data_IF_509998961720
#
_entry.id   IF_509998961720
#
_cell.length_a   1.000
_cell.length_b   1.000
_cell.length_c   1.000
_cell.angle_alpha   90.00
_cell.angle_beta   90.00
_cell.angle_gamma   90.00
#
_symmetry.space_group_name_H-M   'P 1'
#
loop_
_entity.id
_entity.type
_entity.pdbx_description
1 polymer ?
#
# COMPACT_ATOMS: atom_id res chain seq x y z
N UNK A 1 -9.18 27.69 59.81
CA UNK A 1 -9.14 28.18 58.20
C UNK A 1 -10.37 26.93 57.65
N UNK A 2 -11.41 27.22 57.18
CA UNK A 2 -12.25 25.95 56.59
C UNK A 2 -11.96 25.17 55.81
N UNK A 3 -11.89 23.86 55.68
CA UNK A 3 -12.00 22.59 54.80
C UNK A 3 -11.41 23.31 53.20
N UNK A 4 -12.03 24.16 52.82
CA UNK A 4 -12.34 24.71 51.53
C UNK A 4 -11.13 25.82 51.25
N UNK A 5 -10.59 26.57 52.10
CA UNK A 5 -9.51 27.35 51.89
C UNK A 5 -8.35 26.51 52.07
N UNK A 6 -7.82 25.30 53.04
CA UNK A 6 -6.85 24.76 53.10
C UNK A 6 -6.76 23.80 51.60
N UNK A 7 -7.82 23.57 51.19
CA UNK A 7 -8.15 22.64 50.09
C UNK A 7 -7.21 23.70 49.16
N UNK A 8 -7.71 24.81 48.70
CA UNK A 8 -7.06 25.86 47.85
C UNK A 8 -5.59 26.06 48.05
N UNK A 9 -5.57 26.42 49.02
CA UNK A 9 -4.03 26.86 49.55
C UNK A 9 -3.07 25.60 49.57
N UNK A 10 -3.25 24.22 49.70
CA UNK A 10 -3.04 23.21 49.35
C UNK A 10 -2.30 23.27 47.59
N UNK A 11 -3.76 23.31 46.71
CA UNK A 11 -3.32 23.45 45.49
C UNK A 11 -2.57 24.51 44.89
N UNK A 12 -2.82 25.42 45.26
CA UNK A 12 -1.77 27.07 44.75
C UNK A 12 -0.31 26.46 45.12
N UNK A 13 -0.02 26.21 46.15
CA UNK A 13 1.64 25.74 46.58
C UNK A 13 1.95 24.20 45.29
N UNK A 14 1.14 23.35 45.60
CA UNK A 14 1.58 22.68 44.81
C UNK A 14 1.54 23.09 43.13
N UNK A 15 0.94 23.85 42.66
CA UNK A 15 1.18 24.87 41.31
C UNK A 15 2.65 25.51 41.35
N UNK A 16 2.63 26.46 42.62
CA UNK A 16 4.24 26.79 42.63
C UNK A 16 5.34 26.15 42.46
N UNK A 17 5.32 25.10 43.52
CA UNK A 17 6.21 23.99 43.15
C UNK A 17 6.72 23.52 42.04
N UNK A 18 5.58 22.96 40.97
CA UNK A 18 5.65 22.43 39.81
C UNK A 18 6.26 23.80 38.60
N UNK A 19 5.71 24.94 38.75
CA UNK A 19 6.39 25.83 38.34
C UNK A 19 7.93 26.13 38.56
N UNK A 20 7.90 26.33 39.53
CA UNK A 20 9.66 26.35 40.30
C UNK A 20 10.52 25.32 39.50
N UNK A 21 9.96 23.48 39.55
CA UNK A 21 10.55 22.88 39.58
C UNK A 21 10.69 22.16 38.18
N UNK A 22 9.94 22.68 37.06
CA UNK A 22 9.20 22.74 36.23
C UNK A 22 10.18 21.31 35.26
N UNK A 23 11.59 21.91 34.93
CA UNK A 23 12.95 21.51 34.42
C UNK A 23 13.53 20.40 35.07
N UNK A 24 13.38 20.14 36.22
CA UNK A 24 13.77 19.08 36.95
C UNK A 24 12.99 17.96 37.02
N UNK A 25 11.75 18.12 37.40
CA UNK A 25 10.51 17.28 36.96
C UNK A 25 10.32 16.72 35.63
N UNK A 26 10.73 17.16 34.69
CA UNK A 26 10.78 17.01 32.65
C UNK A 26 12.09 15.75 33.06
N UNK A 27 12.96 16.29 33.77
CA UNK A 27 14.23 15.85 33.14
C UNK A 27 13.79 14.20 34.21
N UNK A 28 13.53 14.19 35.32
CA UNK A 28 13.21 12.71 35.85
C UNK A 28 12.17 12.34 35.35
N UNK A 29 10.78 12.71 34.25
CA UNK A 29 10.28 11.98 33.38
C UNK A 29 10.81 11.52 32.42
N UNK A 30 12.12 12.12 32.19
CA UNK A 30 12.28 11.95 30.42
C UNK A 30 13.16 10.37 30.97
N UNK A 31 14.40 10.63 31.63
CA UNK A 31 14.83 9.32 32.73
C UNK A 31 14.36 8.50 33.06
N UNK A 32 13.04 8.41 33.39
CA UNK A 32 12.17 6.94 34.12
C UNK A 32 11.65 6.86 32.67
N UNK A 33 11.07 7.25 31.98
CA UNK A 33 10.80 6.82 30.42
C UNK A 33 12.03 6.31 29.91
N UNK A 34 12.83 7.09 29.98
CA UNK A 34 14.07 5.66 29.24
C UNK A 34 14.71 4.72 29.84
N UNK A 35 14.74 4.32 31.34
CA UNK A 35 14.95 3.53 32.26
C UNK A 35 13.81 2.42 32.14
N UNK A 36 12.18 3.05 32.01
CA UNK A 36 11.00 2.04 31.85
C UNK A 36 10.63 1.83 30.52
N UNK A 37 10.93 2.06 29.68
CA UNK A 37 10.80 2.15 27.89
C UNK A 37 9.75 0.39 27.71
N UNK A 38 10.55 -0.33 28.24
CA UNK A 38 10.11 -1.66 27.76
C UNK A 38 8.63 -2.04 28.65
N UNK A 39 8.89 -1.55 30.04
CA UNK A 39 7.68 -2.42 30.83
C UNK A 39 6.07 -0.86 30.35
N UNK A 40 6.52 -0.01 30.18
CA UNK A 40 5.64 0.77 29.61
C UNK A 40 4.90 0.72 28.33
N UNK A 41 5.40 0.20 27.48
CA UNK A 41 5.50 0.12 26.25
C UNK A 41 4.60 -1.64 26.47
N UNK A 42 4.49 -2.37 27.32
CA UNK A 42 4.02 -4.03 27.65
C UNK A 42 2.99 -3.51 28.07
N UNK A 43 2.58 -2.79 29.12
CA UNK A 43 1.29 -1.63 30.21
C UNK A 43 0.62 -1.27 28.60
N UNK A 44 1.70 -0.65 28.15
CA UNK A 44 0.53 -0.09 27.14
C UNK A 44 -0.42 -0.56 25.88
N UNK A 45 0.34 -1.69 25.46
CA UNK A 45 -0.01 -2.91 24.76
C UNK A 45 -1.16 -3.63 25.21
N UNK A 46 -1.32 -4.12 26.53
CA UNK A 46 -2.04 -4.84 27.27
C UNK A 46 -3.66 -3.63 27.49
N UNK A 47 -2.83 -2.41 28.02
CA UNK A 47 -3.99 -1.16 27.98
C UNK A 47 -5.06 -1.23 26.65
N UNK A 48 -4.27 -1.28 25.34
CA UNK A 48 -4.68 -1.00 24.05
C UNK A 48 -5.85 -2.39 23.98
N UNK A 49 -5.49 -3.65 24.28
CA UNK A 49 -6.05 -5.12 23.90
C UNK A 49 -7.26 -5.06 24.93
N UNK A 50 -7.34 -4.22 25.88
CA UNK A 50 -8.74 -4.68 26.86
C UNK A 50 -9.18 -3.09 26.02
N UNK A 51 -8.95 -2.48 26.17
CA UNK A 51 -9.90 -1.51 25.42
C UNK A 51 -10.16 -0.89 23.84
N UNK A 52 -10.18 -2.15 23.04
CA UNK A 52 -10.03 -1.65 21.79
C UNK A 52 -10.88 -0.73 20.95
N UNK A 53 -11.86 -1.61 21.48
CA UNK A 53 -13.36 -0.84 21.43
C UNK A 53 -13.67 0.55 21.67
N UNK A 54 -13.01 0.97 22.69
CA UNK A 54 -13.16 2.42 23.04
C UNK A 54 -12.14 2.75 22.16
N UNK A 55 -11.27 2.74 21.80
CA UNK A 55 -10.04 3.56 20.96
C UNK A 55 -10.43 3.27 20.23
N UNK A 56 -10.97 2.61 19.20
CA UNK A 56 -11.61 2.36 17.73
C UNK A 56 -12.59 3.81 17.73
N UNK A 57 -13.54 3.49 18.61
CA UNK A 57 -14.68 4.57 18.79
C UNK A 57 -13.84 6.19 18.49
N UNK A 58 -13.10 6.42 19.65
CA UNK A 58 -12.36 7.27 19.67
C UNK A 58 -11.99 7.91 18.51
N UNK A 59 -10.92 7.07 17.57
CA UNK A 59 -10.43 7.38 16.36
C UNK A 59 -10.90 7.38 14.98
N UNK A 60 -12.38 7.05 15.48
CA UNK A 60 -13.80 7.45 14.90
C UNK A 60 -14.27 8.89 14.82
N UNK A 61 -14.87 8.88 15.71
CA UNK A 61 -14.76 10.29 16.26
C UNK A 61 -13.99 11.23 15.80
N UNK A 62 -13.01 11.03 16.37
CA UNK A 62 -11.75 12.32 16.18
C UNK A 62 -11.61 12.04 14.37
N UNK A 63 -11.51 11.59 13.97
CA UNK A 63 -11.51 11.39 11.73
C UNK A 63 -12.37 12.07 11.64
N UNK A 64 -14.29 12.11 11.83
CA UNK A 64 -15.29 12.79 11.51
C UNK A 64 -15.15 14.20 11.48
N UNK A 65 -14.66 14.50 13.28
CA UNK A 65 -14.19 16.23 13.53
C UNK A 65 -13.34 16.49 13.07
N UNK A 66 -12.43 15.83 12.78
CA UNK A 66 -10.92 16.27 11.94
C UNK A 66 -10.82 16.31 11.10
N UNK A 67 -11.48 15.84 9.50
CA UNK A 67 -11.46 15.18 8.08
C UNK A 67 -10.16 15.95 7.39
N UNK A 68 -10.31 17.21 7.69
CA UNK A 68 -9.66 18.14 6.73
C UNK A 68 -8.06 18.03 7.48
N UNK A 69 -8.18 18.05 8.77
CA UNK A 69 -6.69 18.17 9.72
C UNK A 69 -5.66 16.54 9.13
N UNK A 70 -6.77 15.66 9.37
CA UNK A 70 -6.17 14.39 9.12
C UNK A 70 -5.97 14.19 7.33
N UNK A 71 -6.63 14.84 6.47
CA UNK A 71 -6.53 14.48 5.12
C UNK A 71 -4.89 15.23 4.81
N UNK A 72 -4.73 16.84 5.40
CA UNK A 72 -3.45 17.53 5.23
C UNK A 72 -2.49 17.03 5.98
N UNK A 73 -2.38 16.13 7.03
CA UNK A 73 -1.22 15.19 7.59
C UNK A 73 -1.19 14.10 7.03
N UNK A 74 -2.19 13.54 6.58
CA UNK A 74 -2.11 12.38 5.23
C UNK A 74 -1.21 13.00 3.75
N UNK A 75 -1.29 13.78 3.71
CA UNK A 75 -0.79 14.47 2.72
C UNK A 75 0.57 14.96 2.71
N UNK A 76 0.48 15.55 3.39
CA UNK A 76 2.37 16.14 4.13
C UNK A 76 3.06 14.65 4.06
N UNK A 77 2.89 13.72 5.01
CA UNK A 77 2.93 13.01 5.59
C UNK A 77 3.87 11.83 3.72
N UNK A 78 2.39 11.63 3.29
CA UNK A 78 2.81 11.11 1.70
C UNK A 78 4.25 11.66 0.67
N UNK A 79 3.73 12.76 0.74
CA UNK A 79 4.89 14.00 0.12
C UNK A 79 5.74 14.03 0.72
N UNK A 80 6.53 14.17 1.99
CA UNK A 80 7.38 14.42 2.90
C UNK A 80 8.40 12.49 2.71
N UNK A 81 7.39 11.48 2.75
CA UNK A 81 8.28 10.16 3.13
C UNK A 81 7.52 9.21 2.73
N UNK A 82 6.24 9.44 2.42
CA UNK A 82 5.54 8.36 1.89
C UNK A 82 5.85 7.58 0.38
N UNK A 83 6.00 8.74 -0.23
CA UNK A 83 6.28 8.36 -2.21
C UNK A 83 7.62 7.75 -1.97
N UNK A 84 8.76 7.62 -1.15
CA UNK A 84 10.00 7.60 -1.23
C UNK A 84 9.95 5.98 -0.82
N UNK A 85 9.17 5.69 0.61
CA UNK A 85 8.67 4.71 1.56
C UNK A 85 7.97 3.88 0.05
N UNK A 86 7.01 4.31 -0.17
CA UNK A 86 6.03 2.94 -1.11
C UNK A 86 6.94 2.61 -2.78
N UNK A 87 8.00 4.14 -3.33
CA UNK A 87 8.88 3.74 -4.39
C UNK A 87 9.55 2.08 -3.87
N UNK A 88 10.19 2.49 -2.53
CA UNK A 88 11.20 1.75 -2.23
C UNK A 88 11.11 0.28 -2.48
N UNK A 89 9.46 0.08 -1.35
CA UNK A 89 8.88 -1.33 -0.82
C UNK A 89 8.38 -1.58 -2.47
N UNK A 90 7.99 -1.09 -3.62
CA UNK A 90 7.61 -1.61 -4.80
C UNK A 90 8.92 -2.33 -5.62
N UNK A 91 9.74 -1.23 -5.08
CA UNK A 91 11.57 -1.87 -6.08
C UNK A 91 11.80 -3.19 -5.46
N UNK A 92 11.74 -3.29 -4.17
CA UNK A 92 12.38 -4.66 -3.19
C UNK A 92 11.27 -5.45 -3.54
N UNK A 93 10.08 -5.32 -3.37
CA UNK A 93 8.79 -6.45 -3.61
C UNK A 93 9.00 -6.91 -5.24
N UNK A 94 9.37 -6.00 -6.08
CA UNK A 94 9.54 -7.07 -7.25
C UNK A 94 10.55 -7.37 -7.84
N UNK A 95 11.57 -7.50 -6.86
CA UNK A 95 13.32 -8.20 -6.91
C UNK A 95 12.53 -9.64 -6.59
N UNK A 96 11.47 -9.45 -5.41
CA UNK A 96 11.20 -10.68 -4.26
C UNK A 96 10.40 -11.52 -4.94
N UNK A 97 9.48 -10.85 -5.50
CA UNK A 97 7.37 -11.76 -5.64
C UNK A 97 7.37 -11.55 -6.99
N UNK A 98 7.45 -12.42 -7.92
CA UNK A 98 7.74 -12.82 -9.32
C UNK A 98 6.01 -12.13 -9.53
N UNK A 99 4.93 -12.89 -8.64
CA UNK A 99 3.54 -12.72 -8.71
C UNK A 99 3.18 -10.96 -8.80
N UNK A 100 3.75 -10.66 -7.85
CA UNK A 100 3.77 -8.68 -7.96
C UNK A 100 4.60 -8.27 -9.04
N UNK A 101 5.50 -8.88 -9.68
CA UNK A 101 6.24 -7.96 -10.90
C UNK A 101 5.21 -7.83 -11.83
N UNK A 102 4.48 -9.47 -11.88
CA UNK A 102 3.60 -9.93 -13.01
C UNK A 102 2.68 -8.84 -12.92
N UNK A 103 1.84 -8.80 -11.99
CA UNK A 103 0.79 -7.96 -11.52
C UNK A 103 0.98 -6.37 -11.88
N UNK A 104 1.99 -5.97 -11.25
CA UNK A 104 1.97 -4.79 -11.94
C UNK A 104 2.62 -4.52 -13.09
N UNK A 105 3.37 -5.16 -13.79
CA UNK A 105 3.30 -5.46 -15.22
C UNK A 105 2.34 -5.21 -16.13
N UNK A 106 1.64 -6.25 -15.73
CA UNK A 106 -0.22 -6.42 -16.97
C UNK A 106 -1.24 -4.99 -16.53
N UNK A 107 -0.73 -4.73 -14.98
CA UNK A 107 -1.75 -3.26 -15.34
C UNK A 107 -1.39 -2.25 -15.60
N UNK A 108 -0.09 -1.76 -15.97
CA UNK A 108 0.80 -0.98 -16.57
C UNK A 108 0.41 -0.85 -18.05
N UNK A 109 0.51 -2.47 -18.23
CA UNK A 109 0.18 -2.59 -20.07
C UNK A 109 -1.29 -2.51 -20.55
N UNK A 110 -2.51 -3.08 -19.27
CA UNK A 110 -3.40 -2.50 -19.49
C UNK A 110 -3.70 -0.82 -19.21
N UNK A 111 -3.60 -0.54 -19.06
CA UNK A 111 -3.45 1.37 -18.76
C UNK A 111 -2.88 1.93 -19.98
N UNK A 112 -1.76 1.40 -20.69
CA UNK A 112 -1.31 1.84 -21.34
C UNK A 112 -1.89 1.23 -22.94
N UNK A 113 -2.16 0.57 -22.94
CA UNK A 113 -3.26 0.03 -24.04
C UNK A 113 -4.80 0.78 -23.79
N UNK A 114 -4.97 0.84 -22.89
CA UNK A 114 -6.34 1.98 -23.14
C UNK A 114 -6.02 3.31 -23.18
N UNK A 115 -4.90 3.74 -23.10
CA UNK A 115 -4.55 4.97 -23.29
C UNK A 115 -5.37 6.29 -23.44
N UNK A 116 -5.90 6.73 -22.28
CA UNK A 116 -7.04 7.67 -22.13
C UNK A 116 -8.90 7.11 -22.24
N UNK A 117 -8.85 6.16 -22.57
CA UNK A 117 -10.03 5.30 -22.48
C UNK A 117 -10.15 4.72 -21.10
N UNK A 118 -12.03 4.90 -20.56
CA UNK A 118 -12.02 4.20 -19.33
C UNK A 118 -12.05 2.94 -19.24
N UNK A 119 -10.99 2.67 -18.37
CA UNK A 119 -11.16 1.02 -18.18
C UNK A 119 -12.48 0.79 -17.18
N UNK A 120 -13.18 -0.18 -17.95
CA UNK A 120 -14.66 -0.63 -17.22
C UNK A 120 -14.70 -1.82 -15.96
N UNK A 121 -13.34 -2.51 -16.35
CA UNK A 121 -13.45 -3.47 -15.16
C UNK A 121 -12.10 -3.56 -14.52
N UNK A 122 -11.78 -4.42 -12.68
CA UNK A 122 -10.46 -4.16 -12.93
C UNK A 122 -9.94 -5.33 -13.40
N UNK A 123 -8.21 -5.32 -13.30
CA UNK A 123 -8.04 -6.10 -14.18
C UNK A 123 -7.95 -7.81 -13.94
N UNK A 124 -8.04 -7.91 -12.84
CA UNK A 124 -8.63 -9.46 -12.87
C UNK A 124 -9.69 -9.78 -13.58
N UNK A 125 -10.74 -9.21 -13.86
CA UNK A 125 -12.15 -9.49 -14.50
C UNK A 125 -12.00 -9.12 -16.00
N UNK A 126 -10.67 -8.56 -16.76
CA UNK A 126 -10.76 -8.34 -17.89
C UNK A 126 -9.87 -9.62 -17.94
N UNK A 127 -8.88 -9.99 -17.47
CA UNK A 127 -8.04 -11.63 -17.43
C UNK A 127 -8.89 -12.92 -17.23
N UNK A 128 -10.07 -12.29 -16.75
CA UNK A 128 -10.62 -13.78 -16.29
C UNK A 128 -10.05 -14.53 -15.83
N UNK A 129 -9.28 -14.20 -15.10
CA UNK A 129 -8.47 -15.29 -13.56
C UNK A 129 -9.01 -15.22 -12.59
N UNK A 130 -9.28 -16.61 -11.70
CA UNK A 130 -9.56 -16.55 -10.41
C UNK A 130 -8.62 -15.88 -9.58
N UNK A 131 -7.11 -16.10 -9.70
CA UNK A 131 -6.11 -15.51 -9.25
C UNK A 131 -5.00 -14.93 -10.52
N UNK A 132 -3.48 -14.58 -9.77
CA UNK A 132 -2.66 -14.53 -10.88
C UNK A 132 -1.69 -15.81 -10.88
N UNK A 133 -1.70 -16.73 -10.08
CA UNK A 133 -0.89 -17.67 -9.76
C UNK A 133 -1.52 -18.92 -11.17
N UNK A 134 -2.84 -18.91 -11.40
CA UNK A 134 -3.00 -19.41 -12.70
C UNK A 134 -2.96 -18.88 -13.78
N UNK A 135 -2.89 -17.31 -13.95
CA UNK A 135 -2.35 -17.01 -15.20
C UNK A 135 -0.59 -17.32 -15.22
N UNK A 136 0.53 -17.32 -13.98
CA UNK A 136 1.54 -17.70 -14.20
C UNK A 136 1.58 -19.20 -14.40
N UNK A 137 0.58 -20.74 -14.34
CA UNK A 137 0.51 -21.42 -14.56
C UNK A 137 0.08 -21.84 -16.03
N UNK A 138 -1.00 -21.00 -16.38
CA UNK A 138 -1.02 -20.70 -17.54
C UNK A 138 0.15 -20.27 -19.04
N UNK A 139 0.90 -19.48 -18.28
CA UNK A 139 1.88 -18.43 -18.92
C UNK A 139 3.11 -19.80 -19.35
N UNK A 140 3.57 -20.35 -18.38
CA UNK A 140 4.39 -21.71 -17.78
C UNK A 140 4.23 -22.52 -19.07
N UNK A 141 2.54 -23.13 -19.23
CA UNK A 141 2.56 -24.39 -20.09
C UNK A 141 3.11 -23.97 -21.59
N UNK A 142 3.52 -22.31 -22.00
CA UNK A 142 3.62 -21.83 -23.18
C UNK A 142 5.10 -21.74 -22.83
N UNK A 143 5.68 -21.75 -22.41
CA UNK A 143 7.35 -21.52 -22.22
C UNK A 143 8.14 -22.00 -23.18
N UNK A 144 8.67 -21.02 -24.31
CA UNK A 144 9.70 -21.56 -24.64
C UNK A 144 10.86 -22.04 -24.00
N UNK A 145 11.68 -22.83 -24.20
CA UNK A 145 13.37 -23.43 -24.08
C UNK A 145 14.00 -22.08 -23.53
N UNK A 146 14.59 -22.46 -22.10
CA UNK A 146 15.17 -21.77 -21.15
C UNK A 146 14.15 -20.23 -20.60
N UNK A 147 12.65 -20.37 -21.03
CA UNK A 147 11.94 -19.54 -20.10
C UNK A 147 11.77 -19.49 -18.78
N UNK A 148 11.85 -18.73 -17.43
CA UNK A 148 11.19 -19.37 -16.43
C UNK A 148 10.89 -17.98 -15.61
N UNK A 149 10.17 -17.97 -14.53
CA UNK A 149 10.00 -17.09 -13.73
C UNK A 149 10.76 -16.15 -13.11
N UNK A 150 11.74 -16.73 -12.84
CA UNK A 150 13.10 -16.27 -12.32
C UNK A 150 13.13 -14.99 -13.36
N UNK A 151 13.72 -15.31 -14.60
CA UNK A 151 13.95 -14.43 -15.51
C UNK A 151 12.94 -13.92 -16.46
N UNK A 152 12.05 -13.51 -15.78
CA UNK A 152 10.85 -12.85 -15.98
C UNK A 152 11.24 -11.17 -16.59
N UNK A 153 11.30 -10.32 -17.44
CA UNK A 153 11.82 -9.30 -18.30
C UNK A 153 13.13 -9.58 -19.16
N UNK A 154 13.41 -11.02 -19.38
CA UNK A 154 14.18 -11.32 -21.02
C UNK A 154 13.32 -11.75 -21.74
N UNK A 155 11.82 -11.92 -21.12
CA UNK A 155 11.10 -12.50 -22.09
C UNK A 155 9.61 -11.60 -21.48
N UNK A 156 8.76 -11.28 -21.88
CA UNK A 156 7.21 -10.79 -21.84
C UNK A 156 6.05 -10.80 -22.29
N UNK A 157 4.82 -10.65 -21.35
CA UNK A 157 3.65 -11.33 -21.84
C UNK A 157 3.31 -10.57 -22.92
N UNK A 158 2.78 -10.96 -23.77
CA UNK A 158 2.50 -10.49 -24.86
C UNK A 158 1.05 -10.57 -25.40
N UNK A 159 0.35 -10.50 -26.03
CA UNK A 159 -1.22 -10.64 -26.51
C UNK A 159 -1.20 -11.28 -28.39
N UNK A 160 -1.66 -12.57 -28.13
CA UNK A 160 -1.41 -13.43 -29.35
C UNK A 160 -2.36 -12.51 -30.76
N UNK A 161 -3.20 -11.93 -30.56
CA UNK A 161 -4.29 -10.87 -31.15
C UNK A 161 -3.85 -9.89 -30.36
N UNK A 162 -3.00 -9.29 -31.48
CA UNK A 162 -2.98 -7.37 -30.70
C UNK A 162 -3.76 -6.42 -30.39
N UNK A 163 -3.32 -5.26 -29.67
CA UNK A 163 -4.37 -5.02 -28.76
C UNK A 163 -6.07 -3.88 -30.19
N UNK A 164 -4.29 -3.67 -30.70
CA UNK A 164 -5.00 -2.62 -32.03
C UNK A 164 -6.38 -3.12 -32.92
N UNK A 165 -6.15 -4.69 -32.77
CA UNK A 165 -7.05 -5.16 -33.78
C UNK A 165 -8.74 -5.10 -32.61
N UNK A 166 -8.93 -4.51 -31.48
CA UNK A 166 -10.18 -4.28 -30.95
C UNK A 166 -10.16 -2.91 -30.38
N UNK A 167 -11.58 -2.87 -30.49
CA UNK A 167 -12.16 -1.69 -30.29
C UNK A 167 -12.72 -1.31 -28.44
N UNK A 168 -11.23 -0.97 -27.95
CA UNK A 168 -11.24 -0.87 -26.22
C UNK A 168 -11.93 0.16 -26.02
N UNK A 169 -13.32 0.93 -27.30
CA UNK A 169 -14.07 1.73 -26.73
C UNK A 169 -14.74 0.39 -26.15
N UNK A 170 -15.26 0.01 -26.20
CA UNK A 170 -16.48 -1.34 -26.17
C UNK A 170 -15.63 -1.65 -24.96
N UNK A 171 -17.00 -2.06 -23.63
CA UNK A 171 -16.25 -3.20 -22.73
C UNK A 171 -16.23 -4.69 -22.86
N UNK A 172 -16.98 -5.08 -23.87
CA UNK A 172 -16.90 -6.67 -24.46
C UNK A 172 -15.28 -6.57 -24.66
N UNK A 173 -15.06 -6.09 -25.77
CA UNK A 173 -13.52 -5.95 -26.84
C UNK A 173 -12.49 -6.07 -25.65
N UNK A 174 -12.55 -5.22 -24.91
CA UNK A 174 -11.46 -5.08 -23.70
C UNK A 174 -11.61 -6.08 -22.65
N UNK A 175 -12.63 -6.98 -22.84
CA UNK A 175 -12.73 -8.47 -22.12
C UNK A 175 -11.88 -9.44 -22.88
N UNK A 176 -12.41 -9.28 -24.21
CA UNK A 176 -12.07 -10.04 -24.95
C UNK A 176 -10.21 -9.98 -25.54
N UNK A 177 -9.77 -8.90 -25.81
CA UNK A 177 -8.24 -8.22 -25.64
C UNK A 177 -7.30 -8.75 -24.30
N UNK A 178 -7.68 -7.98 -23.26
CA UNK A 178 -7.13 -8.65 -21.83
C UNK A 178 -7.46 -10.21 -21.84
N UNK A 179 -8.42 -10.75 -22.13
CA UNK A 179 -8.60 -12.29 -21.89
C UNK A 179 -7.09 -12.91 -21.65
N UNK A 180 -7.70 -14.15 -20.58
CA UNK A 180 -6.15 -14.98 -20.27
C UNK A 180 -5.45 -15.77 -21.99
N UNK A 181 -6.32 -16.31 -22.56
CA UNK A 181 -6.18 -17.11 -23.70
C UNK A 181 -5.47 -16.20 -24.80
N UNK A 182 -5.69 -14.57 -24.32
CA UNK A 182 -5.42 -14.18 -25.86
C UNK A 182 -3.56 -13.35 -24.68
N UNK A 183 -3.45 -14.39 -23.72
CA UNK A 183 -1.91 -14.15 -23.73
C UNK A 183 -0.97 -15.38 -23.81
N UNK A 184 0.45 -14.14 -24.08
CA UNK A 184 1.28 -15.42 -24.14
C UNK A 184 3.11 -15.28 -23.69
N UNK A 185 4.14 -15.90 -23.45
CA UNK A 185 5.32 -15.67 -23.15
C UNK A 185 5.76 -15.07 -24.20
N UNK A 186 6.14 -14.52 -24.70
CA UNK A 186 7.59 -14.01 -25.89
C UNK A 186 8.86 -13.37 -25.61
N UNK A 187 9.91 -14.49 -26.31
CA UNK A 187 11.21 -13.19 -25.48
C UNK A 187 11.08 -12.13 -25.79
N UNK A 188 11.51 -10.76 -25.11
CA UNK A 188 11.62 -9.50 -25.47
C UNK A 188 12.09 -9.24 -27.08
N UNK A 189 13.08 -9.89 -27.53
CA UNK A 189 13.23 -9.33 -28.69
C UNK A 189 12.62 -10.24 -30.22
N UNK A 190 11.75 -10.74 -29.75
CA UNK A 190 10.58 -11.37 -30.79
C UNK A 190 8.94 -10.80 -30.30
N UNK A 191 8.98 -10.40 -29.13
CA UNK A 191 7.96 -8.93 -28.63
C UNK A 191 8.24 -7.64 -29.40
N UNK A 192 9.28 -7.54 -29.82
CA UNK A 192 9.17 -6.26 -29.89
C UNK A 192 9.80 -6.19 -32.16
N UNK A 193 10.25 -7.41 -32.14
CA UNK A 193 9.82 -7.79 -33.79
C UNK A 193 8.25 -7.91 -34.08
N UNK A 194 7.79 -8.84 -33.35
CA UNK A 194 6.15 -8.91 -33.96
C UNK A 194 5.55 -7.50 -33.55
N UNK A 195 5.96 -6.68 -32.74
CA UNK A 195 5.44 -5.71 -32.36
C UNK A 195 3.38 -5.40 -32.55
N UNK A 196 2.63 -4.94 -33.45
CA UNK A 196 1.52 -5.10 -33.79
C UNK A 196 0.89 -6.49 -35.06
N UNK A 197 1.67 -7.54 -35.18
CA UNK A 197 1.54 -8.51 -36.30
C UNK A 197 1.12 -9.57 -35.70
N UNK A 198 -0.11 -10.46 -35.92
CA UNK A 198 -0.69 -11.76 -35.61
C UNK A 198 0.45 -12.64 -36.03
N UNK A 199 1.31 -13.40 -35.38
CA UNK A 199 2.17 -14.59 -35.81
C UNK A 199 1.34 -15.37 -35.77
#
# INVERSE_FOLDING_TARGET
MPKKERTQHIIEQQKLYRLKNKEAIKANEKEYRKNNKELLNKRWKEWCKKNKKKLYLYQKSYRENNKEKVRQWQKTWYDKTGKEYARNYARERNKQDCIFRLQNRIRTRIWDALSGRIKKFSTRILLDVPNLEFLWQHLETQFQPGMTRENYGLWHVDHIIPCVSFDLTDPEEQKKCFHYTNLQPLWASDNISKGAKIL
#
